data_IF_354235713606
#
_entry.id   IF_354235713606
#
_cell.length_a   1.000
_cell.length_b   1.000
_cell.length_c   1.000
_cell.angle_alpha   90.00
_cell.angle_beta   90.00
_cell.angle_gamma   90.00
#
_symmetry.space_group_name_H-M   'P 1'
#
loop_
_entity.id
_entity.type
_entity.pdbx_description
1 polymer ?
#
# COMPACT_ATOMS: atom_id res chain seq x y z
N UNK A 1 4.19 -15.81 -16.56
CA UNK A 1 3.53 -16.74 -15.91
C UNK A 1 3.00 -17.10 -14.72
N UNK A 2 2.55 -17.86 -14.27
CA UNK A 2 1.40 -17.61 -12.88
C UNK A 2 2.53 -16.65 -11.80
N UNK A 3 1.44 -15.87 -10.72
CA UNK A 3 1.96 -15.32 -10.00
C UNK A 3 2.49 -16.28 -8.64
N UNK A 4 3.36 -15.84 -8.05
CA UNK A 4 4.09 -16.53 -6.57
C UNK A 4 4.27 -15.65 -5.56
N UNK A 5 4.01 -16.21 -4.34
CA UNK A 5 3.97 -15.56 -3.12
C UNK A 5 5.53 -15.85 -2.45
N UNK A 6 6.08 -14.90 -1.85
CA UNK A 6 6.87 -15.20 -0.34
C UNK A 6 6.43 -14.57 0.98
N UNK A 7 6.51 -15.20 1.90
CA UNK A 7 6.09 -14.78 3.27
C UNK A 7 7.77 -14.92 4.07
N UNK A 8 7.89 -13.61 4.90
CA UNK A 8 8.75 -13.52 5.56
C UNK A 8 7.62 -12.80 6.90
N UNK A 9 8.18 -13.23 8.13
CA UNK A 9 8.14 -12.81 9.29
C UNK A 9 9.01 -11.54 9.89
N UNK A 10 8.29 -10.26 10.03
CA UNK A 10 8.51 -8.92 10.35
C UNK A 10 8.42 -7.90 8.86
N UNK A 11 8.95 -6.43 9.27
CA UNK A 11 8.70 -5.74 7.83
C UNK A 11 9.99 -5.99 7.03
N UNK A 12 9.66 -6.41 5.77
CA UNK A 12 10.80 -6.57 4.77
C UNK A 12 10.22 -5.81 3.26
N UNK A 13 10.31 -4.56 3.66
CA UNK A 13 9.79 -3.36 2.12
C UNK A 13 10.90 -4.30 0.90
N UNK A 14 10.44 -4.25 -0.38
CA UNK A 14 11.10 -4.58 -0.60
C UNK A 14 12.00 -3.82 -2.08
N UNK A 15 11.93 -2.31 -1.61
CA UNK A 15 12.62 -1.27 -2.19
C UNK A 15 13.78 -1.15 -1.30
N UNK A 16 13.84 -1.63 0.47
CA UNK A 16 14.70 -1.67 1.12
C UNK A 16 15.62 -2.67 1.60
N UNK A 17 17.34 -2.21 2.00
CA UNK A 17 18.06 -2.59 2.48
C UNK A 17 17.76 -3.33 3.69
N UNK A 18 17.14 -2.35 4.49
CA UNK A 18 16.89 -2.47 6.03
C UNK A 18 15.58 -3.14 6.39
N UNK A 19 15.80 -4.57 7.38
CA UNK A 19 14.28 -4.77 7.49
C UNK A 19 14.21 -4.86 8.60
N UNK A 20 13.29 -5.48 9.43
CA UNK A 20 13.19 -5.25 10.88
C UNK A 20 12.56 -6.78 11.15
N UNK A 21 13.27 -7.35 11.76
CA UNK A 21 12.46 -9.19 12.16
C UNK A 21 11.35 -9.25 13.62
N UNK A 22 10.41 -7.67 13.54
CA UNK A 22 9.83 -7.45 14.85
C UNK A 22 8.34 -8.29 14.14
N UNK A 23 8.26 -10.00 14.93
CA UNK A 23 7.35 -11.28 14.93
C UNK A 23 5.58 -10.61 15.09
N UNK A 24 5.84 -9.14 15.41
CA UNK A 24 4.05 -8.80 15.43
C UNK A 24 3.66 -8.08 14.26
N UNK A 25 4.95 -8.27 12.74
CA UNK A 25 4.50 -7.98 11.70
C UNK A 25 4.72 -8.98 10.65
N UNK A 26 3.89 -9.68 9.81
CA UNK A 26 3.93 -10.24 8.37
C UNK A 26 4.36 -9.38 7.05
N UNK A 27 5.41 -9.67 6.01
CA UNK A 27 5.23 -9.18 4.79
C UNK A 27 4.93 -10.33 3.91
N UNK A 28 4.43 -10.61 3.04
CA UNK A 28 3.50 -11.18 1.89
C UNK A 28 4.10 -10.14 0.51
N UNK A 29 4.84 -10.79 -0.33
CA UNK A 29 4.99 -10.48 -1.38
C UNK A 29 4.64 -11.30 -2.67
N UNK A 30 3.52 -10.55 -3.60
CA UNK A 30 3.45 -11.06 -4.66
C UNK A 30 4.54 -10.89 -5.75
N UNK A 31 4.43 -11.95 -6.61
CA UNK A 31 5.46 -11.56 -7.21
C UNK A 31 5.44 -12.36 -8.85
N UNK A 32 5.24 -11.89 -9.98
CA UNK A 32 5.51 -11.74 -11.57
C UNK A 32 6.21 -11.42 -12.30
N UNK A 33 6.68 -11.44 -13.64
CA UNK A 33 7.78 -10.98 -14.10
C UNK A 33 6.95 -10.05 -15.35
N UNK A 34 5.97 -9.29 -15.19
CA UNK A 34 5.03 -7.85 -15.43
C UNK A 34 4.26 -7.50 -14.26
N UNK A 35 3.93 -6.49 -14.30
CA UNK A 35 3.18 -5.76 -13.31
C UNK A 35 2.07 -6.14 -13.68
N UNK A 36 1.18 -6.26 -15.04
CA UNK A 36 -0.03 -6.42 -14.92
C UNK A 36 -0.56 -7.94 -14.45
N UNK A 37 0.49 -8.61 -14.70
CA UNK A 37 0.15 -9.98 -13.84
C UNK A 37 -0.35 -9.90 -12.44
N UNK A 38 0.56 -9.31 -12.25
CA UNK A 38 0.71 -9.23 -10.42
C UNK A 38 -0.59 -8.31 -10.05
N UNK A 39 -0.91 -6.88 -10.31
CA UNK A 39 -2.02 -6.23 -10.66
C UNK A 39 -3.13 -7.25 -10.57
N UNK A 40 -3.06 -7.91 -11.74
CA UNK A 40 -4.54 -8.90 -11.80
C UNK A 40 -4.64 -9.66 -10.39
N UNK A 41 -3.35 -10.41 -10.10
CA UNK A 41 -3.43 -11.33 -8.98
C UNK A 41 -3.80 -10.49 -7.74
N UNK A 42 -2.93 -9.15 -7.33
CA UNK A 42 -3.47 -8.21 -6.19
C UNK A 42 -5.11 -7.59 -6.26
N UNK A 43 -5.86 -7.71 -7.73
CA UNK A 43 -7.20 -7.21 -7.32
C UNK A 43 -8.14 -8.42 -6.90
N UNK A 44 -7.64 -9.71 -7.33
CA UNK A 44 -8.20 -11.07 -6.94
C UNK A 44 -8.19 -11.68 -5.58
N UNK A 45 -6.52 -11.35 -5.10
CA UNK A 45 -6.93 -11.64 -3.79
C UNK A 45 -7.15 -9.92 -2.53
N UNK A 46 -7.32 -8.93 -2.73
CA UNK A 46 -8.20 -7.61 -2.63
C UNK A 46 -9.51 -7.91 -2.55
N UNK A 47 -10.26 -8.25 -3.50
CA UNK A 47 -11.54 -8.86 -3.94
C UNK A 47 -12.04 -9.74 -2.26
N UNK A 48 -11.12 -10.53 -2.14
CA UNK A 48 -11.10 -11.89 -1.14
C UNK A 48 -10.81 -10.84 -0.03
N UNK A 49 -10.08 -10.09 0.56
CA UNK A 49 -10.04 -9.62 1.71
C UNK A 49 -11.67 -8.28 2.32
N UNK A 50 -11.41 -7.47 1.00
CA UNK A 50 -12.90 -7.01 1.13
C UNK A 50 -14.14 -7.41 2.19
N UNK A 51 -14.35 -8.63 2.33
CA UNK A 51 -14.90 -9.12 3.67
C UNK A 51 -14.59 -8.54 5.07
N UNK A 52 -13.49 -8.78 4.54
CA UNK A 52 -12.67 -8.01 6.52
C UNK A 52 -12.51 -6.66 6.10
N UNK A 53 -11.87 -6.52 5.88
CA UNK A 53 -11.29 -4.92 5.21
C UNK A 53 -12.20 -4.30 3.54
N UNK A 54 -12.87 -3.69 3.73
CA UNK A 54 -13.92 -3.11 2.51
C UNK A 54 -14.04 -1.95 2.12
N UNK A 55 -13.02 -1.17 2.82
CA UNK A 55 -12.67 0.01 2.77
C UNK A 55 -11.10 0.23 2.14
N UNK A 56 -10.77 0.72 1.42
CA UNK A 56 -9.76 0.94 0.39
C UNK A 56 -9.07 2.32 0.23
N UNK A 57 -8.03 2.52 0.94
CA UNK A 57 -7.79 4.35 1.45
C UNK A 57 -6.44 4.45 0.27
N UNK A 58 -5.80 5.51 -0.22
CA UNK A 58 -4.65 5.69 -0.39
C UNK A 58 -4.33 7.24 0.35
N UNK A 59 -3.08 6.51 0.99
CA UNK A 59 -2.42 8.21 1.78
C UNK A 59 -1.38 8.27 0.49
N UNK A 60 -1.38 9.76 0.30
CA UNK A 60 -0.15 10.45 -0.35
C UNK A 60 0.48 11.79 0.20
N UNK A 61 1.95 11.67 0.00
CA UNK A 61 2.03 13.35 0.88
C UNK A 61 3.31 13.93 -0.28
N UNK A 62 3.06 14.91 -0.30
CA UNK A 62 4.11 15.92 -1.09
C UNK A 62 5.76 15.79 -0.39
N UNK A 63 6.84 15.74 -1.68
CA UNK A 63 8.14 15.81 -0.97
C UNK A 63 8.43 17.19 -0.07
N UNK A 64 7.16 18.57 -1.03
CA UNK A 64 8.18 19.43 -0.39
C UNK A 64 6.42 20.86 -0.31
N UNK A 65 6.97 21.54 0.09
CA UNK A 65 5.68 22.71 0.00
C UNK A 65 5.12 22.78 -1.55
N UNK A 66 4.03 23.80 -1.44
CA UNK A 66 3.83 24.83 -3.25
C UNK A 66 5.36 25.88 -2.95
N UNK A 67 5.63 25.86 -4.48
CA UNK A 67 6.06 27.49 -4.53
C UNK A 67 5.35 28.71 -4.26
N UNK A 68 4.15 28.76 -4.60
CA UNK A 68 3.71 29.60 -4.62
C UNK A 68 1.84 29.48 -4.62
N UNK A 69 1.12 30.52 -4.17
CA UNK A 69 0.04 30.12 -3.88
C UNK A 69 -1.13 30.05 -4.94
N UNK A 70 -0.72 29.83 -6.04
CA UNK A 70 -1.42 29.98 -7.57
C UNK A 70 -1.67 28.37 -7.35
N UNK A 71 -0.09 27.55 -7.51
CA UNK A 71 0.12 26.56 -7.32
C UNK A 71 -0.80 25.80 -6.13
N UNK A 72 -0.90 26.24 -5.39
CA UNK A 72 -1.85 25.59 -4.04
C UNK A 72 -2.98 25.62 -4.61
N UNK A 73 -3.61 27.28 -4.79
CA UNK A 73 -4.82 26.85 -5.19
C UNK A 73 -5.61 26.32 -5.72
N UNK A 74 -4.74 26.66 -7.66
CA UNK A 74 -5.16 24.92 -8.15
C UNK A 74 -4.93 23.95 -8.11
N UNK A 75 -3.93 23.18 -7.22
CA UNK A 75 -3.84 22.02 -6.67
C UNK A 75 -5.29 21.43 -5.47
N UNK A 76 -5.83 22.67 -4.73
CA UNK A 76 -6.74 22.57 -4.21
C UNK A 76 -8.17 22.22 -4.91
N UNK A 77 -8.21 23.19 -5.54
CA UNK A 77 -9.53 23.43 -6.92
C UNK A 77 -9.26 21.88 -7.49
N UNK A 78 -8.29 21.15 -7.82
CA UNK A 78 -8.26 20.20 -8.53
C UNK A 78 -8.74 19.14 -7.61
N UNK A 79 -8.02 19.07 -6.46
CA UNK A 79 -8.75 18.15 -5.34
C UNK A 79 -10.18 18.08 -5.40
N UNK A 80 -11.03 19.29 -4.51
CA UNK A 80 -11.94 20.03 -4.76
C UNK A 80 -13.12 19.12 -5.64
N UNK A 81 -12.60 19.37 -7.02
CA UNK A 81 -13.43 18.32 -7.74
C UNK A 81 -13.34 16.88 -8.17
N UNK A 82 -12.46 16.52 -7.95
CA UNK A 82 -12.36 14.88 -8.11
C UNK A 82 -12.38 14.49 -6.62
N UNK A 83 -12.72 15.12 -5.59
CA UNK A 83 -12.66 14.58 -4.15
C UNK A 83 -14.08 13.65 -4.04
N UNK A 84 -14.11 12.69 -3.13
CA UNK A 84 -15.43 11.89 -2.47
C UNK A 84 -15.61 12.43 -1.25
N UNK A 85 -16.56 12.47 -0.66
CA UNK A 85 -16.99 11.88 0.68
C UNK A 85 -15.92 11.52 1.56
N UNK A 86 -15.62 12.04 2.34
CA UNK A 86 -14.22 11.54 3.42
C UNK A 86 -13.22 11.36 2.88
N UNK A 87 -12.98 11.38 1.75
CA UNK A 87 -11.29 12.43 1.44
C UNK A 87 -10.72 13.70 1.75
N UNK A 88 -9.61 13.88 2.47
CA UNK A 88 -9.11 14.41 3.49
C UNK A 88 -7.58 14.97 2.50
N UNK A 89 -7.48 16.33 1.79
CA UNK A 89 -6.38 17.04 1.68
C UNK A 89 -5.78 18.34 2.86
N UNK A 90 -4.87 18.29 3.55
CA UNK A 90 -4.74 19.10 4.38
C UNK A 90 -3.29 19.28 4.56
N UNK A 91 -2.72 20.56 5.13
CA UNK A 91 -1.21 21.20 4.85
C UNK A 91 -1.19 20.83 6.33
N UNK A 92 0.49 20.01 6.63
CA UNK A 92 0.94 20.21 8.12
C UNK A 92 1.26 21.47 8.46
N UNK A 93 0.97 21.91 9.86
CA UNK A 93 1.12 22.74 10.32
C UNK A 93 2.82 23.46 10.09
N UNK A 94 3.67 22.57 10.87
CA UNK A 94 5.36 23.05 10.94
C UNK A 94 5.61 22.58 9.59
N UNK A 95 5.86 21.48 8.74
CA UNK A 95 6.72 21.56 7.21
C UNK A 95 5.75 22.35 5.85
N UNK A 96 4.76 22.77 6.29
CA UNK A 96 3.58 23.03 5.22
C UNK A 96 3.35 22.10 3.76
N UNK A 97 3.71 21.37 4.29
CA UNK A 97 3.60 19.72 3.23
C UNK A 97 2.19 19.44 3.00
N UNK A 98 1.65 19.61 2.08
CA UNK A 98 0.57 19.01 1.55
C UNK A 98 0.24 16.74 2.11
N UNK A 99 -0.47 16.58 2.73
CA UNK A 99 -0.66 15.46 2.66
C UNK A 99 -2.16 15.03 2.52
N UNK A 100 -2.85 13.84 1.98
CA UNK A 100 -4.02 13.40 1.60
C UNK A 100 -3.93 11.98 1.96
N UNK A 101 -5.49 11.87 2.32
CA UNK A 101 -5.95 10.58 2.47
C UNK A 101 -7.21 10.56 1.44
N UNK A 102 -7.15 9.75 0.25
CA UNK A 102 -8.35 9.50 -0.38
C UNK A 102 -8.81 7.96 -0.51
N UNK A 103 -10.16 8.16 -0.80
CA UNK A 103 -11.29 6.89 -0.83
C UNK A 103 -11.04 6.03 -2.52
N UNK A 104 -10.58 4.91 -2.48
CA UNK A 104 -10.38 4.38 -3.95
C UNK A 104 -11.67 3.88 -3.71
N UNK A 105 -11.99 3.22 -5.65
CA UNK A 105 -12.95 2.74 -5.98
C UNK A 105 -13.11 1.33 -4.63
N UNK A 106 -14.24 0.60 -4.31
CA UNK A 106 -13.96 -0.19 -3.19
C UNK A 106 -13.96 -2.15 -4.10
N UNK A 107 -14.21 -1.58 -5.39
CA UNK A 107 -13.94 -2.54 -6.90
C UNK A 107 -12.08 -2.75 -6.97
N UNK A 108 -11.32 -3.63 -6.67
CA UNK A 108 -10.06 -3.74 -6.89
C UNK A 108 -9.46 -3.27 -8.25
N UNK A 109 -10.76 -4.08 -9.06
CA UNK A 109 -10.38 -3.83 -10.58
C UNK A 109 -10.73 -2.68 -11.28
N UNK A 110 -11.44 -1.41 -10.60
CA UNK A 110 -11.64 -0.38 -11.27
C UNK A 110 -10.70 0.51 -11.08
N UNK A 111 -9.80 0.21 -9.87
CA UNK A 111 -8.31 0.97 -9.74
C UNK A 111 -7.34 1.44 -10.74
N UNK A 112 -6.70 2.55 -10.85
CA UNK A 112 -6.00 2.20 -12.20
C UNK A 112 -4.61 1.95 -11.22
N UNK A 113 -4.16 1.07 -11.87
CA UNK A 113 -2.94 0.47 -11.63
C UNK A 113 -1.48 1.32 -11.60
N UNK A 114 -1.52 2.61 -12.69
CA UNK A 114 -0.59 3.47 -12.53
C UNK A 114 -0.56 4.42 -11.40
N UNK A 115 -1.64 4.47 -10.44
CA UNK A 115 -1.20 5.13 -9.93
C UNK A 115 -0.68 4.55 -8.24
N UNK A 116 -0.98 3.84 -8.34
CA UNK A 116 -0.07 2.93 -7.43
C UNK A 116 0.91 2.50 -7.12
N UNK A 117 2.06 2.56 -8.33
CA UNK A 117 3.77 2.66 -8.17
C UNK A 117 4.20 3.61 -7.20
N UNK A 118 3.94 4.40 -6.73
CA UNK A 118 4.86 5.53 -6.30
C UNK A 118 4.78 5.25 -5.06
N UNK A 119 5.57 4.15 -4.35
CA UNK A 119 6.32 3.51 -3.23
C UNK A 119 6.51 4.64 -1.98
N UNK A 120 7.19 5.30 -2.29
CA UNK A 120 7.79 6.45 -1.15
C UNK A 120 7.01 7.37 -0.68
N UNK A 121 6.16 8.08 -1.35
CA UNK A 121 5.12 9.04 -1.21
C UNK A 121 3.76 8.84 -1.02
N UNK A 122 3.73 7.05 -1.24
CA UNK A 122 2.07 6.84 -1.19
C UNK A 122 1.88 5.35 -0.85
N UNK A 123 0.79 5.20 0.19
CA UNK A 123 0.58 3.50 0.79
C UNK A 123 -0.82 3.65 0.38
N UNK A 124 -1.14 1.85 0.10
CA UNK A 124 -2.93 1.82 -0.35
C UNK A 124 -2.82 1.33 1.24
N UNK A 125 -3.65 1.33 1.67
CA UNK A 125 -4.70 0.86 2.79
C UNK A 125 -6.08 -0.29 2.70
N UNK A 126 -5.93 -1.04 3.35
CA UNK A 126 -7.39 -2.10 3.29
C UNK A 126 -7.59 -1.52 5.12
N UNK A 127 -9.16 -1.01 5.17
CA UNK A 127 -9.15 -0.69 6.51
C UNK A 127 -10.41 -1.42 6.39
N UNK A 128 -11.29 -0.89 7.58
CA UNK A 128 -12.46 -1.96 8.60
C UNK A 128 -13.50 -0.51 8.00
N UNK A 129 -14.25 -0.44 7.81
CA UNK A 129 -15.61 -0.24 7.75
C UNK A 129 -15.78 1.27 8.54
N UNK A 130 -15.88 1.18 9.76
CA UNK A 130 -15.62 2.25 10.73
C UNK A 130 -14.56 3.28 10.97
N UNK A 131 -13.23 2.95 9.54
CA UNK A 131 -12.35 3.76 10.12
C UNK A 131 -12.37 5.29 9.32
N UNK A 132 -12.21 6.24 9.99
CA UNK A 132 -11.95 7.40 9.69
C UNK A 132 -10.71 7.71 8.76
N UNK A 133 -10.93 8.17 7.66
CA UNK A 133 -9.42 8.78 7.28
C UNK A 133 -8.41 10.01 7.18
N UNK A 134 -9.43 10.78 8.31
CA UNK A 134 -9.13 11.89 9.03
C UNK A 134 -7.80 11.30 10.35
N UNK A 135 -8.08 9.97 10.77
CA UNK A 135 -7.76 9.38 11.59
C UNK A 135 -6.31 8.91 11.23
N UNK A 136 -6.04 8.24 9.56
CA UNK A 136 -5.21 7.39 9.43
C UNK A 136 -4.23 9.23 8.64
N UNK A 137 -4.81 10.25 8.06
CA UNK A 137 -4.04 11.52 7.77
C UNK A 137 -3.28 11.87 8.96
N UNK A 138 -3.96 12.13 10.44
CA UNK A 138 -3.45 12.44 11.82
C UNK A 138 -1.96 12.10 11.98
N UNK A 139 -2.16 10.14 11.78
CA UNK A 139 -1.38 9.88 11.84
C UNK A 139 -0.07 9.87 10.74
N UNK A 140 -0.12 10.18 9.89
CA UNK A 140 0.69 10.02 8.77
C UNK A 140 1.34 11.34 8.43
N UNK A 141 0.68 12.74 9.19
CA UNK A 141 0.62 13.73 8.99
C UNK A 141 2.00 14.47 8.56
N UNK A 142 2.31 13.84 9.32
CA UNK A 142 4.44 14.46 9.87
C UNK A 142 5.34 13.38 9.13
N UNK A 143 4.57 12.16 7.99
CA UNK A 143 5.59 11.65 7.16
C UNK A 143 5.90 12.86 5.82
N UNK A 144 6.75 12.80 5.66
CA UNK A 144 7.15 13.52 3.76
C UNK A 144 7.87 12.22 2.93
N UNK A 145 8.00 11.01 3.25
CA UNK A 145 7.87 9.81 2.94
C UNK A 145 7.67 8.62 3.67
N UNK A 146 7.86 7.33 3.41
CA UNK A 146 8.06 5.90 3.70
C UNK A 146 9.16 5.38 3.49
N UNK A 147 10.20 5.60 4.32
CA UNK A 147 11.54 5.35 4.01
C UNK A 147 12.23 4.47 5.34
N UNK A 148 11.56 3.97 6.11
CA UNK A 148 12.00 3.31 7.07
C UNK A 148 10.57 2.10 7.77
N UNK A 149 11.43 1.34 8.24
CA UNK A 149 10.22 0.34 8.96
C UNK A 149 9.79 0.76 10.04
N UNK A 150 10.00 1.89 10.77
CA UNK A 150 9.24 2.56 11.73
C UNK A 150 7.88 3.24 11.19
N UNK A 151 7.95 4.20 9.74
CA UNK A 151 7.30 4.61 9.12
C UNK A 151 6.13 3.49 9.00
N UNK A 152 6.37 2.58 8.87
CA UNK A 152 5.39 0.92 8.38
C UNK A 152 4.90 0.93 9.64
N UNK A 153 5.16 0.73 10.54
CA UNK A 153 4.97 0.74 12.10
C UNK A 153 4.14 1.54 12.19
N UNK A 154 4.48 2.60 12.14
CA UNK A 154 3.47 3.85 12.33
C UNK A 154 2.02 3.81 11.45
N UNK A 155 2.22 3.16 9.73
CA UNK A 155 1.23 3.58 8.97
C UNK A 155 0.61 1.73 9.51
N UNK A 156 0.90 0.82 10.36
CA UNK A 156 0.02 -0.18 10.94
C UNK A 156 -0.44 -0.21 12.40
N UNK A 157 -0.01 1.04 13.11
CA UNK A 157 -0.15 1.22 14.38
C UNK A 157 -1.72 1.07 14.57
N UNK A 158 -2.56 0.88 14.23
CA UNK A 158 -3.76 0.79 14.36
C UNK A 158 -4.34 -1.04 14.69
N UNK A 159 -3.92 -1.27 14.20
CA UNK A 159 -3.88 -2.95 13.77
C UNK A 159 -4.86 -3.54 13.02
N UNK A 160 -5.57 -2.72 12.37
CA UNK A 160 -6.69 -2.56 11.99
C UNK A 160 -6.85 -2.64 10.26
N UNK A 161 -6.14 -2.39 9.95
CA UNK A 161 -4.96 -2.32 8.59
C UNK A 161 -4.03 -3.21 7.81
N UNK A 162 -4.51 -3.26 6.82
CA UNK A 162 -3.18 -3.94 5.98
C UNK A 162 -2.71 -3.10 4.95
N UNK A 163 -1.99 -2.77 4.85
CA UNK A 163 -0.80 -2.08 3.78
C UNK A 163 -0.39 -3.00 2.64
N UNK A 164 -0.36 -1.99 1.53
CA UNK A 164 0.16 -2.28 -0.13
C UNK A 164 1.16 -1.83 -0.49
N UNK A 165 2.28 -1.95 -1.13
CA UNK A 165 3.23 -1.44 -1.84
C UNK A 165 3.22 -2.11 -3.19
N UNK A 166 3.35 -1.50 -4.37
CA UNK A 166 3.58 -1.80 -5.71
C UNK A 166 4.60 -1.03 -6.25
N UNK A 167 5.78 -2.27 -7.27
CA UNK A 167 6.36 -2.03 -7.50
C UNK A 167 6.59 -2.33 -8.94
N UNK A 168 6.69 -1.69 -10.22
CA UNK A 168 6.87 -1.77 -11.27
C UNK A 168 7.81 -1.59 -11.76
N UNK A 169 8.79 -2.76 -11.86
CA UNK A 169 10.36 -3.06 -12.47
C UNK A 169 10.69 -3.55 -13.87
N UNK A 170 11.69 -3.08 -14.31
CA UNK A 170 11.67 -3.40 -15.79
C UNK A 170 11.36 -5.03 -15.84
N UNK A 171 11.84 -5.50 -15.19
CA UNK A 171 11.94 -7.40 -15.35
C UNK A 171 10.94 -7.78 -14.49
N UNK A 172 10.29 -7.36 -13.67
CA UNK A 172 8.86 -8.10 -12.65
C UNK A 172 8.01 -6.82 -12.28
N UNK A 173 7.05 -7.55 -11.64
CA UNK A 173 5.87 -6.70 -11.18
C UNK A 173 6.40 -6.89 -9.43
N UNK A 174 6.07 -6.04 -8.65
CA UNK A 174 5.65 -7.10 -7.29
C UNK A 174 4.55 -5.96 -6.13
N UNK A 175 4.03 -6.83 -5.60
CA UNK A 175 2.89 -6.31 -4.75
C UNK A 175 3.04 -6.97 -3.65
N UNK A 176 3.28 -5.85 -2.85
CA UNK A 176 3.86 -6.36 -1.44
C UNK A 176 2.71 -5.68 0.26
N UNK A 177 2.28 -6.90 0.52
CA UNK A 177 1.05 -6.60 1.54
C UNK A 177 2.11 -6.39 2.73
N UNK A 178 2.20 -5.74 3.61
CA UNK A 178 2.25 -5.74 5.51
C UNK A 178 1.37 -5.48 5.92
N UNK A 179 1.43 -6.52 6.94
CA UNK A 179 0.00 -6.12 7.94
C UNK A 179 0.48 -7.14 9.44
N UNK A 180 -0.31 -6.82 10.47
CA UNK A 180 0.04 -7.34 11.72
C UNK A 180 -0.38 -8.89 11.67
N UNK A 181 0.74 -9.67 12.63
CA UNK A 181 0.73 -11.24 12.49
C UNK A 181 -0.48 -11.89 12.67
N UNK A 182 -1.06 -10.85 13.61
CA UNK A 182 -2.60 -11.62 13.94
C UNK A 182 -3.72 -11.98 12.68
N UNK A 183 -2.89 -10.98 11.84
CA UNK A 183 -3.73 -10.88 10.15
C UNK A 183 -3.63 -12.45 9.00
N UNK A 184 -2.82 -13.06 9.71
CA UNK A 184 -2.17 -14.12 8.89
C UNK A 184 -2.74 -15.18 8.52
N UNK A 185 -3.61 -15.68 9.95
CA UNK A 185 -4.53 -17.03 9.67
C UNK A 185 -5.88 -16.42 8.08
N UNK A 186 -5.81 -15.29 7.81
CA UNK A 186 -7.07 -14.76 6.84
C UNK A 186 -6.29 -14.86 5.73
N UNK A 187 -5.07 -14.24 5.74
CA UNK A 187 -4.19 -13.50 4.56
C UNK A 187 -3.87 -15.73 3.76
N UNK A 188 -3.80 -16.32 4.97
CA UNK A 188 -3.49 -17.66 4.04
C UNK A 188 -3.77 -18.40 3.75
N UNK A 189 -5.49 -18.25 4.26
CA UNK A 189 -6.51 -19.35 4.06
C UNK A 189 -7.31 -18.67 2.84
N UNK A 190 -6.92 -17.12 2.38
CA UNK A 190 -7.23 -16.50 1.09
C UNK A 190 -6.45 -17.63 -0.07
N UNK A 191 -4.72 -17.17 0.34
CA UNK A 191 -3.87 -17.38 -0.54
C UNK A 191 -3.73 -18.77 -0.78
N UNK A 192 -4.34 -19.92 -0.06
CA UNK A 192 -4.25 -20.88 -0.28
C UNK A 192 -5.76 -21.35 -1.54
N UNK A 193 -6.42 -20.97 -0.97
CA UNK A 193 -8.06 -20.53 -1.93
C UNK A 193 -7.46 -20.32 -3.48
N UNK A 194 -6.86 -19.41 -3.36
CA UNK A 194 -6.19 -19.01 -5.23
C UNK A 194 -5.25 -19.47 -5.34
N UNK A 195 -4.34 -20.87 -5.00
CA UNK A 195 -4.16 -21.52 -5.80
C UNK A 195 -2.23 -21.12 -5.98
N UNK A 196 -1.98 -20.22 -5.22
CA UNK A 196 -1.06 -18.97 -5.07
C UNK A 196 0.30 -20.31 -4.36
N UNK A 197 1.42 -20.07 -5.24
CA UNK A 197 2.09 -21.04 -4.75
C UNK A 197 3.59 -20.13 -4.46
N UNK A 198 3.89 -20.56 -2.78
CA UNK A 198 5.00 -19.89 -2.43
C UNK A 198 6.27 -20.52 -2.55
N UNK A 199 7.37 -19.37 -3.30
CA UNK A 199 8.59 -19.68 -3.88
C UNK A 199 9.69 -19.24 -2.24
N UNK A 200 10.52 -19.67 -2.50
CA UNK A 200 11.78 -19.26 -1.14
C UNK A 200 12.04 -18.27 -1.70
N UNK A 201 13.24 -17.33 -0.68
CA UNK A 201 13.90 -16.29 -1.46
C UNK A 201 15.24 -16.44 -2.53
N UNK A 202 15.48 -17.93 -2.07
CA UNK A 202 16.87 -18.25 -2.80
C UNK A 202 16.36 -18.02 -4.36
N UNK A 203 15.25 -18.96 -4.64
CA UNK A 203 14.45 -19.10 -5.94
C UNK A 203 13.73 -17.61 -6.94
N UNK A 204 13.75 -16.55 -6.25
CA UNK A 204 13.41 -15.57 -6.81
C UNK A 204 14.21 -15.03 -7.82
N UNK A 205 15.30 -15.16 -7.93
CA UNK A 205 16.25 -14.52 -8.85
C UNK A 205 15.87 -15.87 -9.89
N UNK A 206 15.90 -17.02 -10.30
CA UNK A 206 15.27 -18.25 -11.49
C UNK A 206 14.06 -17.76 -11.64
N UNK A 207 13.06 -17.24 -10.82
CA UNK A 207 11.72 -17.06 -11.39
C UNK A 207 11.28 -16.13 -11.98
N UNK A 208 12.39 -14.44 -11.64
CA UNK A 208 12.09 -13.62 -12.46
C UNK A 208 12.79 -13.74 -14.32
N UNK A 209 13.42 -14.66 -14.60
CA UNK A 209 14.94 -14.96 -15.36
C UNK A 209 13.96 -16.15 -16.38
N UNK A 210 12.82 -16.85 -15.60
CA UNK A 210 12.92 -18.21 -16.79
C UNK A 210 11.67 -18.12 -17.89
#
# INVERSE_FOLDING_TARGET
MKTVFIKKIGIHPWDQTHHSDDEQFVTITLLNQDYASVWKTWCEFSSSLAQHWPKIVQWHTKLAPYFNNSQEYLSLKNFAKTSTPGDVLKKHELTEIYSQVTLLNPDPFKIDPTRMAVYRTCITLMQKQNSKNENTWRRLSDLDCISTTDDIKLVLADNLSISFRFYDAETHGTAQLICHSEHLPILSDIIQKMDINEIQQKDIYTYIHS
#
